data_IF_273965284414
#
_entry.id   IF_273965284414
#
_cell.length_a   1.000
_cell.length_b   1.000
_cell.length_c   1.000
_cell.angle_alpha   90.00
_cell.angle_beta   90.00
_cell.angle_gamma   90.00
#
_symmetry.space_group_name_H-M   'P 1'
#
loop_
_entity.id
_entity.type
_entity.pdbx_description
1 polymer ?
#
# COMPACT_ATOMS: atom_id res chain seq x y z
N UNK A 1 11.48 -35.42 13.32
CA UNK A 1 9.85 -34.35 13.00
C UNK A 1 9.35 -35.01 14.23
N UNK A 2 8.85 -36.12 15.05
CA UNK A 2 8.30 -36.79 15.50
C UNK A 2 6.61 -36.13 16.27
N UNK A 3 6.69 -34.60 16.86
CA UNK A 3 5.81 -34.02 17.78
C UNK A 3 5.70 -32.69 16.72
N UNK A 4 5.64 -32.70 15.27
CA UNK A 4 5.23 -31.33 14.60
C UNK A 4 4.37 -31.90 13.30
N UNK A 5 3.15 -31.44 13.69
CA UNK A 5 1.84 -31.16 13.11
C UNK A 5 1.31 -30.92 12.15
N UNK A 6 2.33 -29.61 11.90
CA UNK A 6 1.80 -28.23 11.29
C UNK A 6 3.01 -27.80 10.55
N UNK A 7 2.96 -27.21 9.22
CA UNK A 7 4.05 -26.75 7.80
C UNK A 7 3.09 -25.64 7.44
N UNK A 8 4.08 -24.49 8.06
CA UNK A 8 3.54 -23.22 7.11
C UNK A 8 4.47 -22.70 6.27
N UNK A 9 4.04 -22.72 4.67
CA UNK A 9 4.82 -21.79 3.82
C UNK A 9 4.25 -20.57 3.73
N UNK A 10 5.66 -20.04 3.50
CA UNK A 10 5.99 -18.48 3.29
C UNK A 10 7.29 -17.83 2.78
N UNK A 11 6.85 -17.56 1.04
CA UNK A 11 7.35 -17.18 0.20
C UNK A 11 8.47 -18.42 0.12
N UNK A 12 10.04 -17.91 0.02
CA UNK A 12 10.92 -19.01 -0.32
C UNK A 12 11.08 -19.98 1.45
N UNK A 13 10.26 -19.36 2.31
CA UNK A 13 10.59 -20.22 3.62
C UNK A 13 9.59 -21.38 4.15
N UNK A 14 10.11 -22.17 5.15
CA UNK A 14 9.40 -23.31 5.64
C UNK A 14 9.24 -23.39 6.72
N UNK A 15 8.23 -23.07 7.81
CA UNK A 15 8.43 -23.60 9.00
C UNK A 15 7.71 -24.56 9.61
N UNK A 16 8.16 -25.33 10.43
CA UNK A 16 7.47 -26.33 10.83
C UNK A 16 7.43 -26.28 12.89
N UNK A 17 6.32 -26.52 12.89
CA UNK A 17 6.10 -26.43 14.24
C UNK A 17 5.11 -27.31 14.88
N UNK A 18 4.73 -27.37 16.16
CA UNK A 18 3.78 -28.53 16.89
C UNK A 18 2.95 -27.03 17.18
N UNK A 19 1.67 -26.99 16.92
CA UNK A 19 0.56 -26.17 16.49
C UNK A 19 -0.80 -26.91 17.47
N UNK A 20 -0.78 -26.29 19.28
CA UNK A 20 -1.58 -26.87 19.92
C UNK A 20 -2.93 -25.97 19.39
N UNK A 21 -3.13 -25.24 19.18
CA UNK A 21 -3.68 -24.25 19.17
C UNK A 21 -4.49 -22.76 18.12
N UNK A 22 -5.21 -22.75 17.64
CA UNK A 22 -5.08 -21.51 16.38
C UNK A 22 -6.09 -20.63 17.34
N UNK A 23 -5.38 -19.53 17.00
CA UNK A 23 -6.28 -17.92 17.75
C UNK A 23 -6.50 -16.98 16.63
N UNK A 24 -7.63 -16.41 16.62
CA UNK A 24 -7.36 -15.12 15.94
C UNK A 24 -7.02 -13.86 16.78
N UNK A 25 -6.34 -13.29 16.07
CA UNK A 25 -5.90 -11.77 16.65
C UNK A 25 -6.24 -10.61 15.84
N UNK A 26 -7.38 -10.70 15.28
CA UNK A 26 -7.60 -9.25 14.08
C UNK A 26 -9.05 -9.20 14.66
N UNK A 27 -9.46 -7.83 14.36
CA UNK A 27 -11.17 -7.28 14.04
C UNK A 27 -11.49 -7.34 12.84
N UNK A 28 -10.74 -8.14 12.01
CA UNK A 28 -11.89 -7.85 10.48
C UNK A 28 -11.67 -9.43 9.88
N UNK A 29 -12.33 -10.13 11.19
CA UNK A 29 -12.26 -11.59 11.18
C UNK A 29 -13.60 -12.13 10.26
N UNK A 30 -13.55 -13.54 9.58
CA UNK A 30 -14.33 -14.28 9.58
C UNK A 30 -14.78 -15.11 10.18
N UNK A 31 -15.47 -15.10 11.46
CA UNK A 31 -15.22 -15.85 12.77
C UNK A 31 -15.46 -17.57 12.15
N UNK A 32 -15.81 -17.49 10.82
CA UNK A 32 -16.20 -19.06 10.50
C UNK A 32 -15.17 -19.90 10.62
N UNK A 33 -13.83 -19.08 9.93
CA UNK A 33 -12.92 -20.02 9.18
C UNK A 33 -12.02 -20.81 10.86
N UNK A 34 -12.15 -20.15 11.55
CA UNK A 34 -11.56 -19.91 12.97
C UNK A 34 -12.13 -21.61 13.40
N UNK A 35 -13.75 -21.39 13.27
CA UNK A 35 -14.51 -22.34 13.84
C UNK A 35 -14.18 -23.21 13.10
N UNK A 36 -14.80 -23.46 11.78
CA UNK A 36 -14.33 -24.30 10.85
C UNK A 36 -13.07 -25.59 11.60
N UNK A 37 -11.86 -24.24 11.69
CA UNK A 37 -10.24 -24.89 11.67
C UNK A 37 -10.22 -25.80 13.64
N UNK A 38 -10.97 -25.21 14.30
CA UNK A 38 -11.51 -25.58 15.36
C UNK A 38 -12.15 -26.74 15.67
N UNK A 39 -13.07 -26.82 14.76
CA UNK A 39 -14.04 -28.04 14.85
C UNK A 39 -13.57 -29.33 14.26
N UNK A 40 -12.58 -29.14 12.84
CA UNK A 40 -11.54 -29.98 12.25
C UNK A 40 -10.86 -30.20 12.72
N UNK A 41 -11.06 -31.39 13.92
CA UNK A 41 -9.59 -32.11 14.41
C UNK A 41 -8.47 -32.56 13.83
N UNK A 42 -8.52 -32.89 12.19
CA UNK A 42 -8.24 -33.88 11.85
C UNK A 42 -6.21 -33.63 11.77
N UNK A 43 -6.10 -32.26 12.15
CA UNK A 43 -4.53 -31.83 12.08
C UNK A 43 -4.19 -31.97 13.15
N UNK A 44 -4.62 -32.26 14.59
CA UNK A 44 -4.67 -33.01 15.78
C UNK A 44 -4.02 -33.96 15.94
N UNK A 45 -4.30 -34.88 15.10
CA UNK A 45 -4.44 -36.73 15.45
C UNK A 45 -2.56 -36.41 15.04
N UNK A 46 -1.64 -37.09 15.29
CA UNK A 46 -0.35 -37.34 15.44
C UNK A 46 -0.46 -38.19 13.51
N UNK A 47 -1.40 -38.86 13.65
CA UNK A 47 -1.17 -39.45 12.20
C UNK A 47 -1.20 -38.54 10.89
N UNK A 48 -1.34 -37.30 11.32
CA UNK A 48 -2.00 -36.18 10.14
C UNK A 48 -0.92 -35.01 10.52
N UNK A 49 -0.64 -34.08 9.48
CA UNK A 49 0.32 -32.90 9.31
C UNK A 49 -0.74 -31.61 8.93
N UNK A 50 -0.87 -30.72 9.16
CA UNK A 50 -1.96 -29.48 8.61
C UNK A 50 -0.58 -28.78 7.67
N UNK A 51 -0.67 -28.65 6.59
CA UNK A 51 -0.03 -28.00 5.42
C UNK A 51 -0.91 -26.56 5.08
N UNK A 52 -0.41 -25.13 5.25
CA UNK A 52 -1.05 -24.10 5.13
C UNK A 52 -0.29 -22.99 4.65
N UNK A 53 -0.57 -22.42 3.60
CA UNK A 53 0.59 -21.14 2.73
C UNK A 53 0.10 -20.22 3.71
N UNK A 54 0.51 -18.93 4.18
CA UNK A 54 0.34 -17.76 4.72
C UNK A 54 1.58 -16.85 3.71
N UNK A 55 0.82 -15.73 3.62
CA UNK A 55 1.90 -14.66 2.57
C UNK A 55 2.56 -13.87 3.73
N UNK A 56 3.01 -13.91 4.99
CA UNK A 56 2.99 -13.00 6.28
C UNK A 56 3.18 -14.39 7.30
N UNK A 57 4.36 -14.29 7.48
CA UNK A 57 4.51 -15.04 9.08
C UNK A 57 5.56 -13.92 9.93
N UNK A 58 4.64 -14.16 11.03
CA UNK A 58 5.73 -13.06 12.24
C UNK A 58 5.81 -13.81 13.45
N UNK A 59 7.00 -13.50 14.24
CA UNK A 59 6.78 -13.94 15.55
C UNK A 59 6.67 -13.13 16.37
N UNK A 60 5.83 -13.58 17.14
CA UNK A 60 4.62 -12.83 18.26
C UNK A 60 5.43 -12.43 19.01
N UNK A 61 6.26 -10.95 19.64
CA UNK A 61 7.14 -10.09 20.17
C UNK A 61 6.41 -10.62 21.75
N UNK A 62 7.56 -11.18 22.32
CA UNK A 62 7.24 -12.22 23.81
C UNK A 62 7.74 -13.33 24.01
N UNK A 63 8.59 -13.31 24.33
CA UNK A 63 9.54 -14.55 25.13
C UNK A 63 9.35 -16.30 24.50
N UNK A 64 8.63 -16.13 23.44
CA UNK A 64 8.48 -17.52 23.08
C UNK A 64 8.75 -17.67 21.95
N UNK A 65 9.76 -18.55 21.43
CA UNK A 65 10.39 -18.68 19.91
C UNK A 65 8.83 -19.69 19.08
N UNK A 66 7.65 -20.15 19.45
CA UNK A 66 6.77 -20.44 18.89
C UNK A 66 5.34 -19.99 18.53
N UNK A 67 5.30 -18.90 18.94
CA UNK A 67 3.99 -18.34 18.87
C UNK A 67 3.99 -17.36 17.62
N UNK A 68 3.41 -17.35 16.77
CA UNK A 68 3.23 -17.45 15.21
C UNK A 68 2.58 -16.79 14.74
N UNK A 69 2.50 -15.37 14.10
CA UNK A 69 1.42 -14.78 14.43
C UNK A 69 1.27 -14.74 12.37
N UNK A 70 0.27 -15.24 11.56
CA UNK A 70 0.29 -15.76 10.46
C UNK A 70 -0.68 -14.57 9.91
N UNK A 71 -0.91 -13.73 8.78
CA UNK A 71 -1.70 -12.70 7.89
C UNK A 71 -1.51 -13.77 6.66
N UNK A 72 -2.87 -13.19 5.54
CA UNK A 72 -3.23 -13.90 4.68
C UNK A 72 -2.92 -15.53 4.03
N UNK A 73 -3.90 -16.05 5.05
CA UNK A 73 -3.56 -17.72 4.77
C UNK A 73 -4.14 -18.65 3.79
N UNK A 74 -4.17 -18.89 2.99
CA UNK A 74 -5.08 -20.02 2.14
C UNK A 74 -4.35 -21.29 1.91
N UNK A 75 -5.37 -22.02 1.24
CA UNK A 75 -4.55 -23.49 0.76
C UNK A 75 -4.52 -24.45 2.00
N UNK A 76 -5.41 -24.51 2.90
CA UNK A 76 -4.93 -25.23 4.48
C UNK A 76 -5.32 -26.64 3.63
N UNK A 77 -4.55 -27.50 3.84
CA UNK A 77 -5.18 -28.71 3.82
C UNK A 77 -4.28 -29.92 4.73
N UNK A 78 -4.75 -31.01 4.87
CA UNK A 78 -4.23 -32.00 6.03
C UNK A 78 -4.02 -33.11 4.71
N UNK A 79 -2.54 -33.62 5.42
CA UNK A 79 -1.49 -34.94 4.66
C UNK A 79 -1.68 -35.94 5.61
N UNK A 80 -0.92 -36.88 4.92
CA UNK A 80 -0.45 -37.92 5.90
C UNK A 80 1.19 -37.90 6.62
N UNK A 81 1.19 -37.62 7.82
CA UNK A 81 2.46 -37.57 8.30
C UNK A 81 3.71 -38.48 7.93
N UNK A 82 3.66 -39.63 8.11
CA UNK A 82 4.16 -40.91 7.08
C UNK A 82 4.98 -40.43 5.99
N UNK A 83 4.34 -39.43 5.06
CA UNK A 83 4.61 -38.95 3.65
C UNK A 83 5.70 -37.95 3.99
N UNK A 84 5.28 -36.96 5.08
CA UNK A 84 6.16 -36.23 5.42
C UNK A 84 7.59 -36.29 5.79
N UNK A 85 7.63 -37.55 6.72
CA UNK A 85 8.59 -37.65 7.74
C UNK A 85 9.99 -38.14 6.47
N UNK A 86 9.46 -38.79 5.45
CA UNK A 86 10.52 -39.24 3.80
C UNK A 86 10.67 -38.46 3.21
N UNK A 87 10.58 -37.29 3.23
CA UNK A 87 10.65 -36.19 2.56
C UNK A 87 11.60 -35.22 2.63
N UNK A 88 13.04 -34.97 2.09
CA UNK A 88 13.95 -34.43 2.52
C UNK A 88 14.32 -33.64 1.73
N UNK A 89 13.80 -33.41 0.79
CA UNK A 89 13.22 -31.87 -0.28
C UNK A 89 12.46 -31.00 0.01
N UNK A 90 12.22 -29.61 -0.39
CA UNK A 90 11.27 -28.63 -0.25
C UNK A 90 10.64 -28.80 -1.78
N UNK A 91 11.20 -29.27 -2.69
CA UNK A 91 9.90 -29.12 -3.84
C UNK A 91 9.31 -30.37 -3.41
N UNK A 92 9.20 -31.41 -3.22
CA UNK A 92 8.85 -32.51 -2.85
C UNK A 92 7.39 -32.71 -2.38
N UNK A 93 7.76 -31.47 -0.95
CA UNK A 93 7.17 -31.20 0.23
C UNK A 93 5.82 -30.25 -0.43
N UNK A 94 6.61 -29.84 -1.32
CA UNK A 94 5.34 -28.83 -1.83
C UNK A 94 4.88 -28.93 -3.31
N UNK A 95 5.26 -30.24 -3.86
CA UNK A 95 4.59 -30.71 -5.05
C UNK A 95 3.27 -31.38 -3.95
N UNK A 96 3.67 -32.29 -3.26
CA UNK A 96 2.73 -32.97 -1.89
C UNK A 96 1.38 -32.03 -1.71
N UNK A 97 1.80 -30.94 -0.86
CA UNK A 97 0.86 -29.96 -0.63
C UNK A 97 -0.28 -29.06 -1.82
N UNK A 98 0.46 -29.08 -3.07
CA UNK A 98 -0.05 -28.57 -4.15
C UNK A 98 -1.17 -30.19 -4.58
N UNK A 99 -0.67 -31.32 -4.51
CA UNK A 99 -1.30 -32.64 -5.26
C UNK A 99 -2.93 -32.51 -3.75
N UNK A 100 -2.35 -31.78 -2.44
CA UNK A 100 -3.44 -32.36 -1.68
C UNK A 100 -4.39 -31.58 -2.07
N UNK A 101 -4.09 -30.02 -2.26
CA UNK A 101 -4.75 -28.89 -2.60
C UNK A 101 -5.62 -29.26 -3.84
N UNK A 102 -5.71 -29.75 -4.60
CA UNK A 102 -5.91 -30.34 -5.38
C UNK A 102 -7.64 -31.17 -5.46
N UNK A 103 -7.21 -31.52 -3.97
CA UNK A 103 -8.61 -32.56 -3.65
C UNK A 103 -9.25 -31.69 -2.46
N UNK A 104 -10.42 -31.60 -2.93
CA UNK A 104 -11.58 -30.50 -2.05
C UNK A 104 -12.00 -31.14 -1.08
N UNK A 105 -12.02 -32.03 -0.68
CA UNK A 105 -12.52 -32.98 0.67
C UNK A 105 -11.57 -32.86 2.04
N UNK A 106 -10.30 -32.46 1.66
CA UNK A 106 -9.03 -32.10 2.65
C UNK A 106 -9.13 -30.65 3.03
N UNK A 107 -9.82 -29.91 2.16
CA UNK A 107 -9.19 -28.43 2.34
C UNK A 107 -10.05 -27.99 3.82
N UNK A 108 -8.66 -27.74 4.55
CA UNK A 108 -9.01 -26.72 5.89
C UNK A 108 -9.43 -25.40 5.61
N UNK A 109 -8.60 -24.33 4.57
CA UNK A 109 -8.81 -23.24 4.18
C UNK A 109 -9.16 -22.99 2.78
N UNK A 110 -9.73 -22.59 2.27
CA UNK A 110 -10.30 -21.98 0.84
C UNK A 110 -9.27 -21.85 0.02
N UNK A 111 -9.23 -22.43 -0.90
CA UNK A 111 -8.08 -22.04 -2.28
C UNK A 111 -7.89 -20.98 -2.49
N UNK A 112 -6.74 -20.50 -3.03
CA UNK A 112 -6.15 -19.67 -3.39
C UNK A 112 -7.26 -19.14 -4.82
N UNK A 113 -7.58 -19.59 -5.73
CA UNK A 113 -8.70 -19.37 -7.00
C UNK A 113 -9.69 -19.10 -6.63
N UNK A 114 -10.26 -19.24 -5.26
CA UNK A 114 -11.82 -18.93 -4.69
C UNK A 114 -11.31 -17.53 -3.89
N UNK A 115 -10.15 -17.26 -3.32
CA UNK A 115 -10.02 -15.72 -3.01
C UNK A 115 -9.11 -14.98 -4.10
N UNK A 116 -9.69 -15.32 -5.06
CA UNK A 116 -9.49 -14.40 -6.82
C UNK A 116 -10.42 -13.58 -6.99
N UNK A 117 -10.51 -12.30 -6.14
CA UNK A 117 -10.81 -11.02 -6.82
C UNK A 117 -11.29 -10.41 -7.90
N UNK A 118 -10.08 -10.40 -8.83
CA UNK A 118 -9.56 -10.06 -10.04
C UNK A 118 -8.21 -11.21 -11.27
N UNK A 119 -8.51 -10.91 -12.03
CA UNK A 119 -7.97 -11.81 -13.04
C UNK A 119 -6.51 -11.50 -12.84
N UNK A 120 -5.37 -12.72 -13.47
CA UNK A 120 -3.89 -12.55 -13.45
C UNK A 120 -3.73 -11.34 -14.21
N UNK A 121 -3.21 -10.05 -13.33
CA UNK A 121 -2.78 -9.38 -14.41
C UNK A 121 -1.44 -8.76 -14.20
N UNK A 122 -0.48 -8.34 -15.12
CA UNK A 122 0.78 -8.36 -14.85
C UNK A 122 0.71 -7.11 -14.15
N UNK A 123 1.70 -6.89 -13.10
CA UNK A 123 1.51 -5.95 -12.18
C UNK A 123 2.88 -4.66 -13.14
N UNK A 124 2.57 -3.86 -13.18
CA UNK A 124 2.86 -2.62 -14.53
C UNK A 124 3.35 -1.83 -12.94
N UNK A 125 4.52 -2.09 -13.13
CA UNK A 125 5.12 -0.93 -12.22
C UNK A 125 6.19 0.15 -12.93
N UNK A 126 5.95 1.49 -12.97
CA UNK A 126 6.73 2.19 -13.83
C UNK A 126 7.88 2.60 -13.34
N UNK A 127 9.11 1.95 -13.51
CA UNK A 127 10.66 2.04 -12.84
C UNK A 127 11.06 3.97 -13.01
N UNK A 128 10.44 4.29 -14.08
CA UNK A 128 10.93 6.30 -14.04
C UNK A 128 10.09 6.86 -13.77
N UNK A 129 9.12 6.42 -12.96
CA UNK A 129 8.02 7.17 -12.27
C UNK A 129 8.72 7.59 -10.91
N UNK A 130 9.57 6.03 -10.57
CA UNK A 130 10.32 5.99 -9.53
C UNK A 130 11.78 6.95 -8.92
N UNK A 131 11.81 8.21 -9.51
CA UNK A 131 12.81 9.28 -9.49
C UNK A 131 12.56 10.02 -8.53
N UNK A 132 11.23 10.35 -7.51
CA UNK A 132 11.58 11.80 -6.52
C UNK A 132 10.36 11.30 -5.74
N UNK A 133 11.16 10.97 -4.27
CA UNK A 133 10.39 10.93 -2.68
C UNK A 133 9.73 9.18 -2.93
N UNK A 134 8.90 9.04 -4.09
CA UNK A 134 8.64 7.43 -4.44
C UNK A 134 9.53 6.69 -4.48
N UNK A 135 10.90 7.05 -5.16
CA UNK A 135 11.93 5.93 -5.22
C UNK A 135 12.07 4.74 -4.22
N UNK A 136 12.06 5.40 -3.21
CA UNK A 136 12.59 4.61 -1.64
C UNK A 136 11.20 3.73 -1.35
N UNK A 137 10.22 3.84 -1.66
CA UNK A 137 8.93 3.30 -1.42
C UNK A 137 9.30 2.15 -2.99
N UNK A 138 9.46 2.42 -4.07
CA UNK A 138 9.01 1.49 -5.14
C UNK A 138 10.25 0.72 -4.91
N UNK A 139 11.60 0.99 -4.57
CA UNK A 139 12.89 0.24 -4.51
C UNK A 139 12.37 -0.89 -3.16
N UNK A 140 11.83 -0.16 -2.24
CA UNK A 140 11.34 -1.40 -1.04
C UNK A 140 10.47 -2.59 -1.47
N UNK A 141 9.53 -1.86 -1.88
CA UNK A 141 8.28 -3.03 -2.83
C UNK A 141 8.76 -3.55 -3.20
N UNK A 142 10.16 -3.28 -4.34
CA UNK A 142 10.41 -4.14 -5.22
C UNK A 142 11.45 -4.94 -4.79
N UNK A 143 12.53 -4.87 -3.37
CA UNK A 143 13.52 -5.16 -2.40
C UNK A 143 12.13 -7.19 -2.14
N UNK A 144 11.09 -6.49 -1.32
CA UNK A 144 10.11 -7.15 -1.31
C UNK A 144 9.44 -8.41 -1.87
N UNK A 145 9.61 -7.68 -3.17
CA UNK A 145 8.60 -7.83 -4.12
C UNK A 145 9.16 -8.62 -5.39
N UNK A 146 10.14 -8.50 -5.47
CA UNK A 146 11.38 -8.42 -7.14
C UNK A 146 11.01 -10.08 -7.17
N UNK A 147 12.16 -10.77 -6.43
CA UNK A 147 12.46 -12.23 -6.18
C UNK A 147 11.03 -13.39 -6.91
N UNK A 148 9.75 -12.84 -6.91
CA UNK A 148 9.17 -14.06 -6.65
C UNK A 148 8.59 -13.84 -8.45
N UNK A 149 8.45 -12.52 -9.17
CA UNK A 149 8.40 -12.39 -10.41
C UNK A 149 9.15 -13.05 -11.50
N UNK A 150 10.40 -13.04 -11.76
CA UNK A 150 11.59 -13.43 -12.72
C UNK A 150 11.82 -14.55 -13.01
N UNK A 151 10.60 -15.68 -12.91
CA UNK A 151 10.84 -17.23 -13.50
C UNK A 151 9.36 -16.79 -14.46
N UNK A 152 8.73 -15.70 -13.90
CA UNK A 152 7.60 -15.71 -15.07
C UNK A 152 6.21 -16.70 -14.50
N UNK A 153 6.06 -17.65 -13.71
CA UNK A 153 5.77 -18.74 -12.92
C UNK A 153 4.99 -18.58 -11.57
N UNK A 154 5.87 -18.23 -10.39
CA UNK A 154 5.29 -17.19 -9.09
C UNK A 154 4.56 -16.59 -8.89
N UNK A 155 3.27 -16.48 -8.59
CA UNK A 155 2.67 -15.04 -8.03
C UNK A 155 2.68 -14.20 -6.81
N UNK A 156 3.31 -13.15 -7.01
CA UNK A 156 3.86 -12.31 -5.57
C UNK A 156 2.47 -11.55 -5.21
N UNK A 157 2.18 -12.09 -3.84
CA UNK A 157 1.14 -11.63 -3.11
C UNK A 157 1.38 -10.81 -2.06
N UNK A 158 0.65 -9.15 -2.35
CA UNK A 158 0.78 -8.19 -1.66
C UNK A 158 -0.55 -7.72 -1.16
N UNK A 159 -0.77 -6.92 0.04
CA UNK A 159 -1.88 -5.92 -0.02
C UNK A 159 -2.08 -5.06 -0.78
N UNK A 160 -3.15 -4.69 -1.25
CA UNK A 160 -3.73 -3.53 -2.31
C UNK A 160 -5.25 -2.97 -2.26
N UNK A 161 -5.41 -2.08 -2.77
CA UNK A 161 -6.72 -1.26 -2.59
C UNK A 161 -6.73 -1.65 -4.38
N UNK A 162 -8.45 -1.67 -4.44
CA UNK A 162 -8.91 -1.62 -5.77
C UNK A 162 -10.22 -1.57 -5.80
N UNK A 163 -10.70 -0.69 -7.06
CA UNK A 163 -12.41 -0.06 -7.45
C UNK A 163 -12.66 -1.11 -8.25
N UNK A 164 -14.45 -1.60 -8.12
CA UNK A 164 -15.08 -2.46 -9.00
C UNK A 164 -15.15 -1.38 -9.92
N UNK A 165 -15.31 -0.62 -10.28
CA UNK A 165 -15.19 0.15 -11.58
C UNK A 165 -14.14 0.41 -12.51
N UNK A 166 -12.79 0.12 -12.22
CA UNK A 166 -11.23 -0.05 -13.16
C UNK A 166 -10.88 -1.16 -12.13
N UNK A 167 -10.47 -2.28 -12.95
CA UNK A 167 -9.66 -3.36 -12.72
C UNK A 167 -8.64 -3.42 -13.24
N UNK A 168 -8.11 -2.34 -13.59
CA UNK A 168 -6.33 -2.79 -15.07
C UNK A 168 -5.58 -1.82 -13.75
N UNK A 169 -5.79 -1.47 -12.67
CA UNK A 169 -4.39 -1.06 -11.91
C UNK A 169 -5.20 -1.30 -10.46
N UNK A 170 -4.25 -1.48 -9.46
CA UNK A 170 -4.38 -1.70 -7.99
C UNK A 170 -3.77 -0.73 -7.65
N UNK A 171 -3.85 -0.46 -6.63
CA UNK A 171 -3.26 1.05 -5.54
C UNK A 171 -2.45 -0.26 -4.34
N UNK A 172 -0.66 0.29 -4.46
CA UNK A 172 -0.20 -1.12 -3.28
C UNK A 172 -0.20 -0.25 -2.01
N UNK A 173 -0.59 1.04 -2.22
CA UNK A 173 -0.55 1.98 -1.10
C UNK A 173 -1.46 3.15 -1.22
N UNK A 174 -2.88 2.57 0.08
CA UNK A 174 -3.45 3.78 -0.35
C UNK A 174 -3.65 4.66 1.42
N UNK A 175 -3.25 6.15 1.29
CA UNK A 175 -3.55 6.63 2.53
C UNK A 175 -4.74 7.68 2.35
N UNK A 176 -6.22 7.53 2.81
CA UNK A 176 -7.09 7.94 2.32
C UNK A 176 -7.00 9.67 3.11
N UNK A 177 -6.26 9.93 3.87
CA UNK A 177 -5.95 11.05 4.87
C UNK A 177 -5.00 11.79 4.35
N UNK A 178 -3.94 11.52 3.60
CA UNK A 178 -2.90 12.14 3.12
C UNK A 178 -3.35 12.36 1.67
N UNK A 179 -4.09 11.80 1.32
CA UNK A 179 -4.70 11.91 -0.72
C UNK A 179 -5.74 12.87 0.00
N UNK A 180 -6.40 13.33 1.10
CA UNK A 180 -7.86 14.33 1.04
C UNK A 180 -6.97 15.59 1.56
N UNK A 181 -5.47 15.60 2.25
CA UNK A 181 -4.72 16.44 2.31
C UNK A 181 -4.41 17.90 1.09
N UNK A 182 -2.98 16.21 0.16
CA UNK A 182 -2.80 17.07 -1.25
C UNK A 182 -4.08 17.55 -1.38
N UNK A 183 -5.06 16.76 -1.78
CA UNK A 183 -6.15 17.49 -2.50
C UNK A 183 -6.52 18.88 -2.07
N UNK A 184 -7.07 18.76 -0.78
CA UNK A 184 -7.14 20.48 -0.21
C UNK A 184 -6.10 21.54 -0.61
N UNK A 185 -5.12 21.29 -0.35
CA UNK A 185 -3.44 21.90 -0.87
C UNK A 185 -3.56 22.10 -2.31
N UNK A 186 -3.66 21.20 -3.21
CA UNK A 186 -3.65 21.07 -4.57
C UNK A 186 -4.95 21.65 -4.98
N UNK A 187 -6.20 22.59 -4.30
CA UNK A 187 -7.39 23.32 -4.53
C UNK A 187 -7.25 24.55 -4.09
N UNK A 188 -6.59 24.74 -2.53
CA UNK A 188 -6.77 25.71 -2.14
C UNK A 188 -5.64 26.88 -1.54
N UNK A 189 -4.70 26.42 -2.44
CA UNK A 189 -3.18 27.56 -2.80
C UNK A 189 -3.51 28.21 -4.24
N UNK A 190 -4.05 26.97 -4.91
CA UNK A 190 -4.22 28.28 -6.51
C UNK A 190 -5.22 28.97 -6.07
N UNK A 191 -6.41 28.45 -5.75
CA UNK A 191 -8.03 29.23 -5.57
C UNK A 191 -7.45 30.42 -4.23
N UNK A 192 -6.28 30.56 -3.06
CA UNK A 192 -6.38 31.37 -2.52
C UNK A 192 -5.10 32.29 -3.26
N UNK A 193 -4.23 32.12 -3.80
CA UNK A 193 -3.12 32.89 -4.90
C UNK A 193 -4.48 33.69 -5.80
N UNK A 194 -5.43 33.04 -6.46
CA UNK A 194 -6.37 33.58 -7.52
C UNK A 194 -7.19 34.59 -6.73
N UNK A 195 -7.67 35.19 -5.61
CA UNK A 195 -8.53 35.47 -4.66
C UNK A 195 -7.64 36.60 -4.44
N UNK A 196 -6.39 36.34 -4.10
CA UNK A 196 -5.20 37.65 -3.87
C UNK A 196 -4.93 38.49 -4.82
N UNK A 197 -4.59 37.66 -6.14
CA UNK A 197 -4.00 38.58 -7.39
C UNK A 197 -5.40 39.41 -7.50
N UNK A 198 -6.46 38.77 -7.68
CA UNK A 198 -8.08 39.96 -7.86
C UNK A 198 -7.73 40.88 -7.02
N UNK A 199 -8.11 40.32 -5.81
CA UNK A 199 -7.90 41.94 -4.96
C UNK A 199 -6.76 42.84 -5.02
N UNK A 200 -5.36 42.53 -5.54
CA UNK A 200 -4.24 43.20 -6.12
C UNK A 200 -5.02 44.40 -7.10
N UNK A 201 -5.63 43.32 -7.85
CA UNK A 201 -6.26 44.15 -9.28
C UNK A 201 -7.28 45.06 -9.30
N UNK A 202 -7.97 44.57 -7.93
CA UNK A 202 -9.13 45.71 -7.86
C UNK A 202 -8.60 46.85 -7.09
N UNK A 203 -8.08 46.59 -5.97
CA UNK A 203 -6.99 47.67 -5.38
C UNK A 203 -6.30 48.63 -6.18
N UNK A 204 -5.71 48.24 -7.74
CA UNK A 204 -4.96 49.30 -8.59
C UNK A 204 -6.33 49.85 -9.42
N UNK A 205 -7.46 48.91 -10.03
CA UNK A 205 -8.01 49.86 -10.34
C UNK A 205 -8.88 51.07 -9.62
N UNK A 206 -9.24 50.32 -8.41
CA UNK A 206 -9.29 51.40 -7.42
C UNK A 206 -8.77 52.30 -6.95
N UNK A 207 -7.59 52.88 -7.00
CA UNK A 207 -6.39 53.58 -6.50
C UNK A 207 -6.05 54.67 -7.63
N UNK A 208 -6.36 53.83 -9.44
CA UNK A 208 -5.89 55.07 -10.82
C UNK A 208 -7.10 55.61 -10.84
N UNK A 209 -7.02 56.87 -10.82
CA UNK A 209 -8.07 57.91 -11.14
C UNK A 209 -7.46 58.56 -12.68
N UNK A 210 -8.48 58.72 -12.99
CA UNK A 210 -7.61 59.58 -14.43
C UNK A 210 -8.13 60.61 -14.63
N UNK A 211 -7.88 62.15 -14.42
CA UNK A 211 -8.10 63.49 -14.68
C UNK A 211 -8.36 63.67 -16.04
N UNK A 212 -9.33 65.20 -16.12
CA UNK A 212 -9.62 65.15 -17.68
C UNK A 212 -8.46 65.91 -18.65
N UNK A 213 -7.58 65.88 -18.13
CA UNK A 213 -5.94 65.98 -18.78
C UNK A 213 -5.22 64.60 -19.58
N UNK A 214 -6.58 63.04 -19.15
CA UNK A 214 -5.94 61.67 -19.51
C UNK A 214 -4.61 61.49 -18.92
N UNK A 215 -4.02 62.03 -18.18
CA UNK A 215 -3.19 61.61 -17.47
C UNK A 215 -3.03 60.79 -15.93
N UNK A 216 -2.39 59.23 -16.09
CA UNK A 216 -2.94 58.58 -15.14
C UNK A 216 -2.16 58.66 -13.62
N UNK A 217 -2.91 59.08 -12.67
CA UNK A 217 -2.60 59.45 -10.93
C UNK A 217 -2.95 58.68 -9.86
N UNK A 218 -2.04 57.87 -9.40
CA UNK A 218 -2.11 57.19 -8.22
C UNK A 218 -3.01 58.13 -6.93
N UNK A 219 -4.24 57.64 -6.88
CA UNK A 219 -4.67 58.58 -5.90
C UNK A 219 -4.25 57.97 -3.93
N UNK A 220 -3.79 57.01 -4.12
CA UNK A 220 -3.76 56.11 -2.78
C UNK A 220 -1.82 56.22 -1.74
N UNK A 221 -1.07 56.95 -2.69
CA UNK A 221 -0.02 57.46 -1.90
C UNK A 221 0.36 58.82 -1.24
N UNK A 222 -0.69 59.33 -1.36
CA UNK A 222 -0.77 60.80 -0.91
C UNK A 222 -1.13 60.65 0.68
N UNK A 223 -1.08 59.73 1.31
CA UNK A 223 -2.03 59.72 2.83
C UNK A 223 -0.75 59.38 3.24
N UNK A 224 0.38 59.02 3.06
CA UNK A 224 1.14 58.69 4.62
C UNK A 224 3.25 59.54 4.16
N UNK A 225 2.67 60.45 4.34
CA UNK A 225 4.12 61.26 4.26
C UNK A 225 4.12 63.18 4.80
N UNK A 226 4.63 62.78 6.00
CA UNK A 226 4.22 64.18 7.05
C UNK A 226 5.59 64.68 6.08
N UNK A 227 5.30 66.30 5.38
CA UNK A 227 6.29 67.02 5.27
C UNK A 227 7.51 67.12 4.25
N UNK A 228 7.69 66.98 2.98
CA UNK A 228 9.05 66.97 1.87
C UNK A 228 8.92 67.62 1.23
N UNK A 229 9.22 69.33 1.03
CA UNK A 229 9.31 70.46 0.05
C UNK A 229 9.76 69.66 -1.13
N UNK A 230 9.19 70.08 -2.56
CA UNK A 230 9.58 69.55 -4.08
C UNK A 230 10.04 70.81 -4.51
N UNK A 231 11.73 70.98 -4.68
CA UNK A 231 12.05 71.67 -4.96
C UNK A 231 12.20 71.45 -6.71
N UNK A 232 12.04 71.88 -7.57
CA UNK A 232 11.69 72.06 -9.70
C UNK A 232 13.11 71.92 -9.97
N UNK A 233 13.55 71.36 -10.27
CA UNK A 233 14.84 71.10 -11.29
C UNK A 233 14.92 70.91 -12.60
N UNK A 234 14.46 71.84 -13.64
CA UNK A 234 14.49 71.46 -15.11
C UNK A 234 15.54 71.28 -15.79
N UNK A 235 16.28 70.30 -16.35
CA UNK A 235 17.67 70.04 -17.04
C UNK A 235 17.34 69.53 -18.23
N UNK A 236 17.44 71.08 -18.70
CA UNK A 236 17.23 70.68 -20.62
C UNK A 236 18.36 69.99 -20.98
N UNK A 237 17.54 69.40 -22.12
CA UNK A 237 18.09 68.49 -23.04
C UNK A 237 18.39 69.14 -24.08
N UNK A 238 19.88 69.80 -24.16
CA UNK A 238 20.68 69.68 -25.50
C UNK A 238 21.96 68.81 -26.17
N UNK A 239 21.29 68.21 -26.93
CA UNK A 239 22.29 67.54 -27.96
C UNK A 239 22.24 67.97 -29.56
N UNK A 240 23.30 68.11 -30.36
CA UNK A 240 23.47 68.70 -31.73
C UNK A 240 22.96 67.74 -32.55
#
# INVERSE_FOLDING_TARGET
MGDRNTVIFSKERLYAASCGHVNSSSAHQDNNTIELLNSNLGWKNKAKVAFIFCTYVKHQNGNKFYDLVMEDCFNGTVGDANRVQNVTDFRDLLSYHKELTSRPSELLINTEESLGIMNITKLLINPQACSNTLSSACAKFFEGHAADGLDGTTADRFPCYYTDKKHDFVIGVYNPRNTFIFLLLASVVPGGLFIFACFILFLCSKSVGVNDEGHLHLTLLKGAGNGGKSDHEDSDFNDP
#
